data_IF_841779994555
#
_entry.id   IF_841779994555
#
_cell.length_a   1.000
_cell.length_b   1.000
_cell.length_c   1.000
_cell.angle_alpha   90.00
_cell.angle_beta   90.00
_cell.angle_gamma   90.00
#
_symmetry.space_group_name_H-M   'P 1'
#
loop_
_entity.id
_entity.type
_entity.pdbx_description
1 polymer ?
#
# COMPACT_ATOMS: atom_id res chain seq x y z
N UNK A 1 -3.90 -12.23 8.23
CA UNK A 1 -3.33 -10.88 7.68
C UNK A 1 -3.38 -11.07 5.94
N UNK A 2 -4.76 -9.37 6.59
CA UNK A 2 -5.59 -8.85 4.94
C UNK A 2 -4.27 -8.34 4.27
N UNK A 3 -4.75 -8.67 3.17
CA UNK A 3 -3.90 -7.23 2.06
C UNK A 3 -5.14 -6.36 2.18
N UNK A 4 -4.54 -5.42 1.53
CA UNK A 4 -5.70 -3.84 1.74
C UNK A 4 -6.45 -4.33 0.55
N UNK A 5 -7.24 -5.16 -0.05
CA UNK A 5 -8.12 -5.62 -0.47
C UNK A 5 -9.04 -4.29 -0.60
N UNK A 6 -9.43 -3.58 0.56
CA UNK A 6 -10.25 -2.30 0.26
C UNK A 6 -9.57 -1.23 -0.19
N UNK A 7 -8.50 -1.03 -0.63
CA UNK A 7 -7.79 -0.45 -1.93
C UNK A 7 -8.31 -0.14 -3.03
N UNK A 8 -9.04 0.70 -3.85
CA UNK A 8 -9.43 0.67 -5.20
C UNK A 8 -8.45 1.36 -5.65
N UNK A 9 -7.44 1.21 -6.83
CA UNK A 9 -6.46 2.01 -7.42
C UNK A 9 -7.34 3.01 -8.59
N UNK A 10 -8.18 2.05 -9.06
CA UNK A 10 -8.54 2.30 -10.55
C UNK A 10 -9.81 3.50 -10.73
N UNK A 11 -10.50 2.92 -9.57
CA UNK A 11 -11.74 3.55 -9.64
C UNK A 11 -11.93 5.05 -9.30
N UNK A 12 -13.53 5.31 -9.86
CA UNK A 12 -14.05 6.99 -9.61
C UNK A 12 -15.15 7.07 -8.69
N UNK A 13 -15.37 8.08 -8.66
CA UNK A 13 -16.71 8.30 -7.56
C UNK A 13 -17.65 7.52 -7.54
N UNK A 14 -18.21 7.61 -8.47
CA UNK A 14 -19.37 6.96 -9.31
C UNK A 14 -19.46 5.43 -9.18
N UNK A 15 -18.17 5.10 -9.87
CA UNK A 15 -17.88 3.64 -9.61
C UNK A 15 -17.87 3.23 -8.24
N UNK A 16 -17.43 3.89 -7.70
CA UNK A 16 -17.36 3.63 -6.17
C UNK A 16 -18.47 2.97 -5.06
N UNK A 17 -19.57 4.24 -5.68
CA UNK A 17 -20.97 4.42 -5.40
C UNK A 17 -21.28 2.64 -5.74
N UNK A 18 -21.60 2.62 -7.19
CA UNK A 18 -22.16 2.04 -7.58
C UNK A 18 -21.94 0.52 -6.85
N UNK A 19 -20.32 -0.09 -6.82
CA UNK A 19 -20.15 -1.00 -6.04
C UNK A 19 -20.59 -1.06 -4.51
N UNK A 20 -20.43 -0.12 -3.92
CA UNK A 20 -20.72 -0.03 -2.50
C UNK A 20 -22.66 -0.50 -2.63
N UNK A 21 -23.45 0.37 -3.64
CA UNK A 21 -24.60 -0.03 -3.75
C UNK A 21 -24.78 -1.15 -3.96
N UNK A 22 -24.91 -1.47 -4.68
CA UNK A 22 -24.35 -3.00 -5.53
C UNK A 22 -24.07 -4.32 -4.48
N UNK A 23 -23.23 -4.08 -4.68
CA UNK A 23 -22.18 -5.12 -4.04
C UNK A 23 -22.31 -4.97 -1.58
N UNK A 24 -21.94 -3.76 -1.46
CA UNK A 24 -21.88 -3.67 -0.11
C UNK A 24 -23.19 -3.48 0.73
N UNK A 25 -23.24 -3.22 1.88
CA UNK A 25 -24.27 -3.10 2.94
C UNK A 25 -23.83 -1.92 3.73
N UNK A 26 -24.52 -1.51 4.52
CA UNK A 26 -24.48 -0.60 5.47
C UNK A 26 -23.24 -0.60 6.63
N UNK A 27 -22.47 0.43 6.63
CA UNK A 27 -20.87 -0.12 6.86
C UNK A 27 -19.59 -0.73 6.03
N UNK A 28 -20.10 -1.15 5.03
CA UNK A 28 -19.15 -1.67 3.82
C UNK A 28 -18.40 0.08 3.57
N UNK A 29 -17.39 0.01 3.37
CA UNK A 29 -16.18 0.74 2.46
C UNK A 29 -15.24 0.60 2.03
N UNK A 30 -15.12 1.53 0.95
CA UNK A 30 -13.23 1.47 0.37
C UNK A 30 -12.58 2.67 0.61
N UNK A 31 -11.18 3.11 0.24
CA UNK A 31 -10.49 3.68 -0.36
C UNK A 31 -10.04 3.59 -1.67
N UNK A 32 -9.85 5.15 -2.29
CA UNK A 32 -9.43 5.28 -3.68
C UNK A 32 -8.63 6.49 -4.22
N UNK A 33 -8.04 6.51 -4.15
CA UNK A 33 -7.44 8.07 -5.14
C UNK A 33 -8.65 9.29 -5.35
N UNK A 34 -8.18 10.01 -5.69
CA UNK A 34 -9.07 11.53 -5.65
C UNK A 34 -8.68 11.44 -7.30
N UNK A 35 -10.16 11.53 -7.75
CA UNK A 35 -10.07 12.18 -9.52
C UNK A 35 -10.21 13.86 -9.11
N UNK A 36 -10.46 14.33 -8.05
CA UNK A 36 -10.72 15.86 -8.34
C UNK A 36 -9.53 16.61 -7.53
N UNK A 37 -8.62 16.06 -6.70
CA UNK A 37 -7.40 16.78 -6.35
C UNK A 37 -6.44 15.13 -6.32
N UNK A 38 -5.55 15.16 -7.61
CA UNK A 38 -4.40 14.69 -7.30
C UNK A 38 -3.41 14.40 -6.35
N UNK A 39 -3.41 13.48 -5.81
CA UNK A 39 -2.69 13.42 -4.44
C UNK A 39 -2.94 12.67 -3.32
N UNK A 40 -4.12 13.37 -3.36
CA UNK A 40 -5.34 12.98 -2.13
C UNK A 40 -6.20 11.56 -2.45
N UNK A 41 -6.69 11.29 -1.51
CA UNK A 41 -7.34 9.75 -1.85
C UNK A 41 -9.02 10.19 -1.35
N UNK A 42 -9.70 8.98 -1.43
CA UNK A 42 -11.04 9.50 -0.78
C UNK A 42 -11.20 8.17 -0.09
N UNK A 43 -12.42 8.16 0.77
CA UNK A 43 -12.70 7.00 2.06
C UNK A 43 -14.21 7.04 1.38
N UNK A 44 -14.76 6.20 0.46
CA UNK A 44 -16.00 5.98 -0.15
C UNK A 44 -16.71 5.22 1.26
N UNK A 45 -17.97 5.42 2.39
CA UNK A 45 -18.65 4.74 2.87
C UNK A 45 -20.02 4.14 2.71
N UNK A 46 -20.81 3.03 2.64
CA UNK A 46 -22.00 3.40 2.68
C UNK A 46 -22.91 3.28 4.16
N UNK A 47 -23.83 3.81 3.85
CA UNK A 47 -25.00 4.19 5.46
C UNK A 47 -26.29 4.84 5.36
N UNK A 48 -26.84 4.03 5.51
CA UNK A 48 -28.60 4.44 5.83
C UNK A 48 -28.80 4.77 4.30
N UNK A 49 -28.36 3.28 3.28
CA UNK A 49 -28.74 2.70 2.12
C UNK A 49 -27.97 4.40 0.94
N UNK A 50 -27.29 4.89 1.63
CA UNK A 50 -26.35 6.03 0.56
C UNK A 50 -25.01 5.70 0.52
N UNK A 51 -24.19 6.58 -0.02
CA UNK A 51 -22.86 6.37 0.06
C UNK A 51 -22.21 7.56 0.45
N UNK A 52 -21.41 7.76 1.03
CA UNK A 52 -20.65 9.29 1.94
C UNK A 52 -18.94 9.11 1.29
N UNK A 53 -18.40 10.20 0.99
CA UNK A 53 -17.13 10.57 0.19
C UNK A 53 -16.25 11.40 1.19
N UNK A 54 -15.49 10.73 1.63
CA UNK A 54 -14.98 11.76 2.80
C UNK A 54 -13.15 11.61 2.63
N UNK A 55 -12.60 13.01 2.09
CA UNK A 55 -11.53 13.35 1.58
C UNK A 55 -10.75 13.33 2.33
N UNK A 56 -9.25 12.32 2.24
CA UNK A 56 -8.22 11.82 2.86
C UNK A 56 -7.06 12.94 2.54
N UNK A 57 -6.56 14.09 2.86
CA UNK A 57 -5.33 14.80 2.35
C UNK A 57 -4.11 14.02 2.74
N UNK A 58 -3.20 14.10 1.66
CA UNK A 58 -1.55 13.47 1.67
C UNK A 58 -0.88 15.03 1.86
N UNK A 59 -0.34 15.31 2.73
CA UNK A 59 0.87 16.04 2.67
C UNK A 59 2.39 16.34 2.31
N UNK A 60 1.94 14.85 2.06
CA UNK A 60 4.11 13.69 1.97
C UNK A 60 4.41 13.61 3.47
N UNK A 61 3.89 14.40 4.66
CA UNK A 61 4.23 13.93 5.76
C UNK A 61 3.32 12.89 6.62
N UNK A 62 2.22 13.06 6.44
CA UNK A 62 1.15 12.50 6.98
C UNK A 62 -0.10 12.14 6.14
N UNK A 63 -1.30 11.51 6.39
CA UNK A 63 -2.49 11.18 6.29
C UNK A 63 -3.55 11.74 6.96
N UNK A 64 -4.72 12.70 6.59
CA UNK A 64 -5.50 13.06 7.83
C UNK A 64 -6.84 13.36 6.72
N UNK A 65 -7.76 13.31 7.92
CA UNK A 65 -9.18 13.21 7.76
C UNK A 65 -9.89 14.78 7.98
N UNK A 66 -10.34 15.86 6.99
CA UNK A 66 -10.06 16.79 7.39
C UNK A 66 -10.08 17.29 8.53
N UNK A 67 -8.67 17.86 8.84
CA UNK A 67 -8.18 18.34 9.93
C UNK A 67 -8.38 17.07 11.49
N UNK A 68 -8.87 15.81 11.67
CA UNK A 68 -8.77 15.09 12.82
C UNK A 68 -7.57 14.45 13.02
N UNK A 69 -7.46 13.14 13.40
CA UNK A 69 -6.23 12.74 13.44
C UNK A 69 -5.59 12.31 12.62
N UNK A 70 -4.12 12.04 12.77
CA UNK A 70 -3.16 12.31 11.62
C UNK A 70 -2.59 10.66 11.96
N UNK A 71 -2.17 10.19 10.80
CA UNK A 71 -1.79 8.78 10.42
C UNK A 71 -0.38 8.35 9.53
N UNK A 72 0.62 7.79 9.87
CA UNK A 72 1.52 7.50 8.96
C UNK A 72 1.15 6.66 7.42
N UNK A 73 0.30 5.70 7.42
CA UNK A 73 0.08 5.16 6.40
C UNK A 73 -1.53 5.41 6.51
N UNK A 74 -2.39 4.77 4.81
CA UNK A 74 -3.71 4.94 4.51
C UNK A 74 -3.96 3.67 5.34
N UNK A 75 -3.39 2.62 5.98
CA UNK A 75 -3.59 0.63 6.24
C UNK A 75 -4.08 1.45 7.91
N UNK A 76 -2.95 2.31 8.44
CA UNK A 76 -2.76 2.82 9.50
C UNK A 76 -4.33 3.60 10.33
N UNK A 77 -4.73 4.33 9.20
CA UNK A 77 -5.87 5.16 9.02
C UNK A 77 -7.37 4.27 9.45
N UNK A 78 -7.46 3.59 8.28
CA UNK A 78 -8.43 2.33 8.14
C UNK A 78 -8.84 1.43 9.49
N UNK A 79 -7.51 0.71 9.85
CA UNK A 79 -7.24 0.49 10.81
C UNK A 79 -8.06 0.81 12.15
N UNK A 80 -7.34 2.08 12.54
CA UNK A 80 -8.01 2.68 13.45
C UNK A 80 -9.25 3.47 13.54
N UNK A 81 -9.87 3.48 12.69
CA UNK A 81 -11.19 3.86 12.63
C UNK A 81 -12.11 2.95 12.26
N UNK A 82 -11.68 1.56 12.03
CA UNK A 82 -12.75 0.29 12.09
C UNK A 82 -12.50 -0.05 13.92
N UNK A 83 -11.50 0.30 14.26
CA UNK A 83 -11.24 -0.10 15.82
C UNK A 83 -11.91 0.60 16.55
N UNK A 84 -12.09 2.01 16.87
CA UNK A 84 -12.77 2.95 17.44
C UNK A 84 -14.15 3.53 16.93
N UNK A 85 -14.96 2.89 17.04
CA UNK A 85 -16.14 3.15 16.67
C UNK A 85 -16.68 4.28 16.94
N UNK A 86 -17.03 5.20 16.49
CA UNK A 86 -17.90 6.53 16.71
C UNK A 86 -16.82 7.80 16.88
N UNK A 87 -15.61 8.00 16.58
CA UNK A 87 -14.57 8.74 15.86
C UNK A 87 -15.01 9.37 15.32
N UNK A 88 -15.09 8.62 13.71
CA UNK A 88 -15.15 9.33 12.44
C UNK A 88 -16.32 10.01 12.63
N UNK A 89 -16.60 11.42 12.43
CA UNK A 89 -17.67 12.20 12.45
C UNK A 89 -17.79 13.02 11.07
N UNK A 90 -19.20 13.06 10.07
CA UNK A 90 -19.29 14.61 9.60
C UNK A 90 -19.63 15.60 10.12
N UNK A 91 -19.63 16.77 9.60
CA UNK A 91 -19.75 18.09 9.77
C UNK A 91 -21.15 18.40 10.82
N UNK A 92 -21.99 17.25 10.65
CA UNK A 92 -23.48 17.57 11.06
C UNK A 92 -23.12 16.94 12.11
N UNK A 93 -22.28 16.20 12.59
CA UNK A 93 -21.93 14.94 13.80
C UNK A 93 -22.14 13.72 14.10
N UNK A 94 -23.04 13.47 12.74
CA UNK A 94 -23.55 11.98 12.62
C UNK A 94 -21.93 11.10 12.54
N UNK A 95 -22.05 9.83 13.02
CA UNK A 95 -20.86 8.71 13.33
C UNK A 95 -21.12 7.64 11.74
N UNK A 96 -19.97 8.08 11.35
CA UNK A 96 -19.46 6.86 10.12
C UNK A 96 -18.36 6.02 10.84
N UNK A 97 -19.57 4.80 10.83
CA UNK A 97 -18.58 3.57 11.00
C UNK A 97 -18.26 2.63 10.01
N UNK A 98 -16.55 1.98 10.08
CA UNK A 98 -16.15 1.37 9.06
C UNK A 98 -16.40 -0.14 9.15
N UNK A 99 -17.24 -0.59 8.85
CA UNK A 99 -17.37 -2.48 9.54
C UNK A 99 -16.71 -3.28 8.26
N UNK A 100 -16.84 -3.13 7.14
CA UNK A 100 -16.69 -4.05 6.07
C UNK A 100 -16.06 -3.87 5.38
N UNK A 101 -14.86 -3.93 5.39
CA UNK A 101 -13.84 -3.59 4.06
C UNK A 101 -14.83 -4.19 2.27
N UNK A 102 -14.83 -3.63 1.26
CA UNK A 102 -15.00 -3.82 0.22
C UNK A 102 -14.08 -4.17 -0.54
N UNK A 103 -13.59 -5.61 -0.61
CA UNK A 103 -12.67 -5.97 -1.66
C UNK A 103 -12.51 -5.57 -2.98
N UNK A 104 -11.32 -5.02 -3.22
CA UNK A 104 -11.45 -4.98 -5.04
C UNK A 104 -10.56 -6.56 -5.35
N UNK A 105 -11.22 -6.42 -6.60
CA UNK A 105 -10.84 -7.66 -7.78
C UNK A 105 -10.24 -6.80 -8.94
N UNK A 106 -9.67 -6.05 -8.96
CA UNK A 106 -8.99 -5.39 -9.52
C UNK A 106 -7.05 -5.80 -9.47
N UNK A 107 -6.73 -6.87 -10.67
CA UNK A 107 -4.89 -7.45 -10.18
C UNK A 107 -3.76 -6.10 -10.87
N UNK A 108 -4.88 -5.29 -11.26
CA UNK A 108 -3.62 -4.18 -11.82
C UNK A 108 -2.72 -3.67 -11.03
N UNK A 109 -2.92 -3.79 -9.37
CA UNK A 109 -1.98 -3.44 -8.06
C UNK A 109 -0.81 -4.44 -7.97
N UNK A 110 -1.26 -6.25 -8.19
CA UNK A 110 -0.63 -7.14 -7.89
C UNK A 110 1.26 -7.20 -8.52
N UNK A 111 1.89 -6.87 -7.88
CA UNK A 111 3.30 -7.29 -8.46
C UNK A 111 3.58 -7.81 -9.79
N UNK A 112 2.89 -9.26 -9.81
CA UNK A 112 2.65 -10.26 -10.70
C UNK A 112 2.28 -10.10 -11.67
N UNK A 113 0.79 -8.89 -11.69
CA UNK A 113 0.71 -8.41 -13.32
C UNK A 113 0.77 -7.14 -13.68
N UNK A 114 1.31 -7.57 -14.94
CA UNK A 114 1.91 -6.80 -15.69
C UNK A 114 1.05 -6.25 -17.03
N UNK A 115 -0.33 -6.34 -16.57
CA UNK A 115 -1.26 -5.62 -17.84
C UNK A 115 -0.63 -5.55 -18.84
N UNK A 116 -1.15 -4.82 -20.06
CA UNK A 116 -0.15 -4.65 -21.25
C UNK A 116 0.94 -5.53 -21.88
N UNK A 117 1.49 -6.74 -22.19
CA UNK A 117 2.42 -7.16 -21.71
C UNK A 117 2.44 -8.41 -23.37
N UNK A 118 3.48 -8.74 -23.92
CA UNK A 118 3.22 -9.42 -25.27
C UNK A 118 3.76 -10.70 -24.88
N UNK A 119 3.41 -11.80 -25.32
CA UNK A 119 4.00 -13.29 -24.94
C UNK A 119 5.37 -13.60 -24.81
N UNK A 120 6.21 -12.68 -26.21
CA UNK A 120 7.50 -12.34 -26.20
C UNK A 120 8.43 -11.55 -25.08
N UNK A 121 7.94 -10.45 -25.20
CA UNK A 121 8.08 -9.19 -24.40
C UNK A 121 8.19 -10.73 -22.14
N UNK A 122 7.07 -10.94 -22.26
CA UNK A 122 6.98 -11.78 -20.86
C UNK A 122 8.12 -12.92 -21.02
N UNK A 123 8.39 -13.66 -22.10
CA UNK A 123 9.62 -14.33 -22.05
C UNK A 123 11.01 -13.94 -22.16
N UNK A 124 11.10 -12.88 -23.04
CA UNK A 124 12.31 -12.11 -22.60
C UNK A 124 12.28 -11.51 -21.01
N UNK A 125 11.82 -11.37 -20.44
CA UNK A 125 12.17 -10.62 -19.12
C UNK A 125 11.94 -11.65 -17.89
N UNK A 126 11.43 -13.16 -18.52
CA UNK A 126 11.28 -14.11 -17.42
C UNK A 126 12.67 -14.72 -17.46
N UNK A 127 13.06 -14.67 -18.82
CA UNK A 127 14.23 -15.56 -19.34
C UNK A 127 15.95 -14.22 -18.60
N UNK A 128 15.51 -13.02 -18.76
CA UNK A 128 16.81 -11.92 -18.27
C UNK A 128 16.46 -12.00 -16.70
N UNK A 129 14.96 -12.01 -16.34
CA UNK A 129 15.09 -11.37 -14.51
C UNK A 129 14.59 -12.12 -13.78
N UNK A 130 14.16 -13.21 -14.47
CA UNK A 130 13.38 -14.60 -13.49
C UNK A 130 14.50 -15.30 -13.49
N UNK A 131 13.89 -15.95 -12.11
CA UNK A 131 14.60 -17.30 -11.65
C UNK A 131 13.58 -18.83 -11.81
N UNK A 132 13.82 -20.21 -11.48
CA UNK A 132 13.15 -21.02 -11.32
C UNK A 132 11.81 -21.00 -10.25
N UNK A 133 10.63 -20.70 -11.30
CA UNK A 133 9.76 -20.48 -10.49
C UNK A 133 9.04 -18.84 -9.98
N UNK A 134 9.66 -18.26 -11.33
CA UNK A 134 8.98 -16.81 -11.26
C UNK A 134 8.31 -17.02 -12.23
N UNK A 135 7.11 -15.83 -12.16
CA UNK A 135 6.17 -15.79 -12.54
C UNK A 135 5.41 -14.47 -12.96
N UNK A 136 4.47 -14.15 -13.85
CA UNK A 136 3.66 -12.78 -14.10
C UNK A 136 2.48 -13.35 -14.81
N UNK A 137 1.68 -12.47 -14.74
CA UNK A 137 0.02 -12.69 -15.43
C UNK A 137 0.07 -10.57 -16.25
N UNK A 138 -0.71 -11.75 -17.24
CA UNK A 138 -0.51 -10.24 -18.46
C UNK A 138 -1.91 -10.56 -19.02
N UNK A 139 -2.65 -9.16 -19.66
CA UNK A 139 -3.54 -9.39 -20.73
C UNK A 139 -3.56 -10.20 -22.02
N UNK A 140 -4.38 -11.03 -22.33
CA UNK A 140 -4.34 -11.80 -23.50
C UNK A 140 -4.33 -11.30 -24.77
N UNK A 141 -3.42 -10.93 -25.53
CA UNK A 141 -3.36 -10.07 -27.11
C UNK A 141 -4.46 -11.10 -27.69
N UNK A 142 -4.38 -12.38 -27.68
CA UNK A 142 -5.09 -13.03 -28.76
C UNK A 142 -6.49 -13.23 -28.18
N UNK A 143 -7.32 -13.03 -27.23
CA UNK A 143 -8.70 -13.36 -26.41
C UNK A 143 -8.33 -12.12 -25.53
N UNK A 144 -9.12 -10.35 -26.37
CA UNK A 144 -9.68 -9.61 -25.57
C UNK A 144 -10.68 -9.66 -23.90
N UNK A 145 -10.27 -9.50 -23.17
CA UNK A 145 -10.97 -9.58 -22.02
C UNK A 145 -10.34 -11.05 -20.97
N UNK A 146 -9.26 -11.65 -21.72
CA UNK A 146 -9.00 -12.64 -21.10
C UNK A 146 -7.47 -12.39 -20.88
N UNK A 147 -6.70 -13.53 -19.97
CA UNK A 147 -5.26 -12.76 -19.27
C UNK A 147 -4.17 -14.37 -19.30
N UNK A 148 -3.04 -14.49 -19.47
CA UNK A 148 -2.25 -15.40 -19.60
C UNK A 148 -1.02 -15.23 -18.52
N UNK A 149 -1.10 -16.39 -17.55
CA UNK A 149 0.15 -16.58 -16.44
C UNK A 149 1.07 -17.16 -17.37
N UNK A 150 2.23 -16.26 -17.32
CA UNK A 150 3.19 -16.55 -17.67
C UNK A 150 4.50 -17.10 -16.62
N UNK A 151 4.66 -18.03 -16.71
CA UNK A 151 5.74 -19.11 -15.64
C UNK A 151 7.19 -19.79 -16.12
N UNK A 152 8.19 -19.38 -15.36
CA UNK A 152 9.75 -19.99 -15.66
C UNK A 152 9.52 -21.01 -15.27
N UNK A 153 9.94 -22.19 -15.27
CA UNK A 153 10.47 -23.60 -15.25
C UNK A 153 12.08 -23.69 -15.56
N UNK A 154 12.79 -24.07 -14.76
CA UNK A 154 13.58 -25.19 -15.23
C UNK A 154 15.23 -24.35 -14.69
N UNK A 155 16.04 -24.50 -14.23
CA UNK A 155 17.28 -24.14 -13.64
C UNK A 155 18.20 -23.86 -13.96
N UNK A 156 19.13 -23.09 -14.31
CA UNK A 156 20.43 -22.01 -15.00
C UNK A 156 21.65 -22.93 -14.83
N UNK A 157 21.54 -24.22 -14.33
CA UNK A 157 22.71 -24.74 -13.79
C UNK A 157 23.02 -26.48 -13.60
N UNK A 158 22.07 -27.02 -15.09
CA UNK A 158 22.35 -28.40 -15.60
C UNK A 158 22.43 -28.14 -16.91
N UNK A 159 23.83 -28.32 -17.51
CA UNK A 159 24.16 -28.51 -18.95
C UNK A 159 23.71 -30.12 -19.79
N UNK A 160 22.77 -30.46 -19.01
CA UNK A 160 21.81 -31.62 -19.43
C UNK A 160 20.50 -30.98 -20.68
N UNK A 161 21.07 -31.86 -21.22
CA UNK A 161 19.85 -31.17 -22.74
C UNK A 161 18.34 -31.42 -22.48
N UNK A 162 18.00 -31.33 -20.99
CA UNK A 162 16.75 -31.76 -20.71
C UNK A 162 16.24 -30.51 -19.75
N UNK A 163 17.19 -29.70 -19.52
CA UNK A 163 17.22 -29.22 -18.27
C UNK A 163 17.23 -27.41 -18.74
N UNK A 164 17.04 -26.89 -19.97
CA UNK A 164 16.33 -25.51 -20.33
C UNK A 164 15.97 -24.62 -19.94
N UNK A 165 15.99 -23.17 -19.26
CA UNK A 165 15.14 -22.53 -18.49
C UNK A 165 13.63 -22.46 -19.58
N UNK A 166 12.64 -22.76 -19.08
CA UNK A 166 11.43 -22.77 -20.50
C UNK A 166 10.69 -22.06 -19.90
N UNK A 167 9.29 -20.76 -20.28
CA UNK A 167 8.35 -20.19 -20.32
C UNK A 167 7.32 -20.95 -20.80
N UNK A 168 6.54 -21.10 -19.84
CA UNK A 168 5.45 -21.64 -20.05
C UNK A 168 4.23 -20.41 -19.86
N UNK A 169 3.23 -20.80 -20.90
CA UNK A 169 2.16 -19.51 -20.40
C UNK A 169 1.10 -20.40 -20.46
N UNK A 170 -0.17 -20.21 -19.42
CA UNK A 170 -1.59 -20.90 -19.46
C UNK A 170 -2.40 -19.48 -19.51
N UNK A 171 -3.17 -20.19 -19.89
CA UNK A 171 -4.25 -19.19 -20.33
C UNK A 171 -5.44 -18.78 -19.20
N UNK A 172 -5.48 -17.46 -19.02
CA UNK A 172 -6.85 -17.52 -18.01
C UNK A 172 -7.86 -16.85 -18.52
N UNK A 173 -9.22 -17.43 -18.54
CA UNK A 173 -10.29 -17.16 -19.48
C UNK A 173 -10.93 -16.40 -18.34
N UNK A 174 -11.68 -15.20 -19.02
CA UNK A 174 -12.75 -14.60 -18.14
C UNK A 174 -14.45 -15.04 -18.38
N UNK A 175 -14.83 -15.54 -17.97
CA UNK A 175 -16.10 -15.77 -17.76
C UNK A 175 -17.49 -14.92 -17.35
N UNK A 176 -18.49 -14.57 -18.02
CA UNK A 176 -19.37 -14.09 -17.68
C UNK A 176 -20.35 -15.06 -16.90
N UNK A 177 -20.18 -15.20 -15.14
CA UNK A 177 -21.81 -15.71 -15.13
C UNK A 177 -22.58 -15.00 -15.12
N UNK A 178 -23.87 -15.21 -15.74
CA UNK A 178 -25.40 -14.48 -16.05
C UNK A 178 -26.22 -14.92 -15.89
N UNK A 179 -27.40 -15.07 -14.71
CA UNK A 179 -28.44 -14.77 -14.10
C UNK A 179 -29.29 -13.80 -14.88
N UNK A 180 -29.76 -13.90 -16.08
CA UNK A 180 -30.54 -12.59 -15.90
C UNK A 180 -31.58 -11.99 -15.17
N UNK A 181 -31.70 -11.11 -14.23
CA UNK A 181 -32.69 -10.38 -13.52
C UNK A 181 -33.59 -9.63 -14.70
N UNK A 182 -35.00 -10.17 -15.20
CA UNK A 182 -35.87 -9.21 -15.99
C UNK A 182 -36.40 -8.37 -14.62
N UNK A 183 -36.17 -7.38 -14.42
CA UNK A 183 -36.74 -6.51 -14.00
C UNK A 183 -38.10 -5.74 -14.41
N UNK A 184 -39.16 -5.81 -14.32
CA UNK A 184 -40.53 -5.30 -14.99
C UNK A 184 -41.06 -4.09 -14.16
N UNK A 185 -40.60 -2.72 -14.67
CA UNK A 185 -41.49 -1.81 -14.08
C UNK A 185 -42.21 -1.23 -14.51
N UNK A 186 -43.73 -1.58 -14.03
CA UNK A 186 -45.31 -1.52 -14.38
C UNK A 186 -45.52 -0.17 -13.35
N UNK A 187 -46.05 0.95 -14.07
CA UNK A 187 -46.19 2.00 -13.43
C UNK A 187 -47.98 2.10 -13.79
N UNK A 188 -49.12 1.50 -12.88
CA UNK A 188 -50.47 2.06 -13.14
C UNK A 188 -50.36 3.86 -12.64
N UNK A 189 -51.24 4.61 -13.44
CA UNK A 189 -51.80 5.97 -12.93
C UNK A 189 -53.39 5.24 -13.07
N UNK A 190 -54.03 5.77 -11.66
CA UNK A 190 -55.12 5.58 -11.78
C UNK A 190 -56.09 7.28 -12.03
N UNK A 191 -56.27 7.92 -12.99
CA UNK A 191 -56.73 9.36 -13.13
C UNK A 191 -57.79 9.46 -14.47
N UNK A 192 -59.02 9.16 -14.61
CA UNK A 192 -60.22 9.67 -15.58
C UNK A 192 -59.85 9.05 -17.14
N UNK A 193 -60.41 8.36 -17.23
CA UNK A 193 -60.84 8.13 -18.68
C UNK A 193 -59.97 8.56 -20.15
N UNK A 194 -58.74 7.96 -20.57
CA UNK A 194 -58.84 7.52 -21.79
C UNK A 194 -57.65 6.71 -22.08
N UNK A 195 -58.00 5.82 -22.93
CA UNK A 195 -57.13 4.59 -23.56
C UNK A 195 -55.59 4.71 -23.58
N UNK A 196 -54.87 4.83 -23.07
CA UNK A 196 -53.20 5.48 -23.46
C UNK A 196 -52.72 3.80 -23.69
N UNK A 197 -52.32 3.11 -24.58
CA UNK A 197 -50.98 2.02 -24.63
C UNK A 197 -50.07 1.74 -24.06
N UNK A 198 -50.28 1.53 -22.86
CA UNK A 198 -48.97 0.95 -21.70
C UNK A 198 -47.79 0.48 -22.24
N UNK A 199 -46.48 1.17 -22.39
CA UNK A 199 -45.22 0.53 -23.01
C UNK A 199 -44.46 0.10 -21.48
N UNK A 200 -44.32 -0.75 -21.82
CA UNK A 200 -43.21 -1.63 -20.95
C UNK A 200 -42.25 -1.23 -21.37
N UNK A 201 -41.45 -0.95 -20.37
CA UNK A 201 -39.83 -1.36 -20.92
C UNK A 201 -39.63 -1.98 -19.58
N UNK A 202 -38.91 -2.98 -20.78
CA UNK A 202 -38.10 -4.17 -20.31
C UNK A 202 -36.79 -3.39 -19.87
N UNK A 203 -36.18 -3.27 -18.64
CA UNK A 203 -34.78 -2.68 -18.69
C UNK A 203 -33.82 -4.20 -18.11
N UNK A 204 -33.56 -4.81 -18.95
CA UNK A 204 -32.15 -5.98 -18.64
C UNK A 204 -31.33 -5.25 -18.00
N UNK A 205 -31.46 -5.53 -16.69
CA UNK A 205 -29.78 -5.22 -15.96
C UNK A 205 -28.85 -6.52 -15.99
N UNK A 206 -28.12 -6.19 -17.08
CA UNK A 206 -26.83 -7.49 -16.75
C UNK A 206 -26.07 -7.59 -15.80
N UNK A 207 -26.17 -7.98 -14.52
CA UNK A 207 -25.24 -8.50 -13.59
C UNK A 207 -24.43 -9.30 -14.16
N UNK A 208 -23.02 -8.80 -14.31
CA UNK A 208 -21.75 -9.91 -14.87
C UNK A 208 -21.18 -9.98 -13.76
N UNK A 209 -21.47 -11.32 -12.91
CA UNK A 209 -20.15 -11.31 -12.23
C UNK A 209 -18.97 -11.97 -12.96
N UNK A 210 -17.66 -11.63 -13.13
CA UNK A 210 -16.71 -11.97 -13.70
C UNK A 210 -16.07 -12.81 -12.83
N UNK A 211 -15.35 -14.50 -13.42
CA UNK A 211 -15.14 -15.36 -13.23
C UNK A 211 -14.02 -15.45 -14.08
N UNK A 212 -12.93 -15.93 -13.11
CA UNK A 212 -11.88 -16.83 -13.81
C UNK A 212 -11.16 -18.41 -13.78
N UNK A 213 -11.12 -18.93 -14.84
CA UNK A 213 -10.56 -20.25 -14.64
C UNK A 213 -9.13 -20.10 -15.86
N UNK A 214 -8.73 -21.23 -15.54
CA UNK A 214 -7.41 -22.08 -16.40
C UNK A 214 -7.61 -22.68 -17.56
N UNK A 215 -9.03 -23.11 -18.35
CA UNK A 215 -9.48 -24.39 -19.14
C UNK A 215 -10.18 -25.35 -18.19
N UNK A 216 -10.23 -25.67 -17.19
CA UNK A 216 -10.89 -26.60 -16.01
C UNK A 216 -10.64 -26.34 -14.45
N UNK A 217 -11.30 -26.97 -14.05
CA UNK A 217 -11.30 -27.14 -12.53
C UNK A 217 -12.12 -25.90 -11.69
N UNK A 218 -11.73 -25.35 -10.52
CA UNK A 218 -12.11 -24.00 -9.73
C UNK A 218 -12.25 -22.92 -10.44
N UNK A 219 -13.35 -22.03 -10.12
CA UNK A 219 -13.65 -21.06 -11.00
C UNK A 219 -13.59 -19.71 -9.72
N UNK A 220 -12.68 -18.57 -10.00
CA UNK A 220 -12.26 -18.17 -8.90
C UNK A 220 -13.08 -16.46 -9.11
N UNK A 221 -13.18 -16.18 -8.00
CA UNK A 221 -14.07 -14.43 -8.23
C UNK A 221 -13.07 -13.30 -8.56
N UNK A 222 -11.40 -13.49 -8.42
CA UNK A 222 -10.24 -12.62 -8.66
C UNK A 222 -8.71 -13.11 -9.22
N UNK A 223 -8.44 -12.86 -10.22
CA UNK A 223 -7.32 -12.65 -10.72
C UNK A 223 -6.01 -13.53 -9.60
N UNK A 224 -6.51 -12.92 -8.06
CA UNK A 224 -5.27 -12.71 -7.22
C UNK A 224 -5.64 -14.33 -6.18
N UNK A 225 -7.07 -14.69 -6.09
CA UNK A 225 -7.40 -15.74 -5.88
C UNK A 225 -6.85 -16.94 -6.72
N UNK A 226 -7.00 -16.99 -7.80
CA UNK A 226 -6.26 -17.73 -8.65
C UNK A 226 -5.14 -18.27 -8.65
N UNK A 227 -4.40 -16.86 -8.23
CA UNK A 227 -2.87 -16.99 -8.70
C UNK A 227 -2.89 -17.80 -6.71
N UNK A 228 -3.55 -17.02 -5.77
CA UNK A 228 -2.81 -17.61 -4.84
C UNK A 228 -3.26 -19.21 -4.44
N UNK A 229 -4.54 -20.00 -5.14
CA UNK A 229 -5.31 -21.19 -5.33
C UNK A 229 -3.52 -21.64 -5.92
N UNK A 230 -2.96 -21.11 -6.64
CA UNK A 230 -1.97 -22.24 -7.81
C UNK A 230 -0.91 -21.62 -7.27
N UNK A 231 -0.39 -21.00 -6.38
CA UNK A 231 0.61 -20.61 -5.43
C UNK A 231 0.85 -21.88 -4.35
N UNK A 232 -0.39 -22.29 -3.88
CA UNK A 232 -0.49 -23.34 -3.13
C UNK A 232 -0.95 -24.79 -3.16
N UNK A 233 -1.53 -25.15 -4.55
CA UNK A 233 -1.71 -26.08 -5.61
C UNK A 233 -1.35 -25.84 -7.12
N UNK A 234 0.33 -26.02 -7.27
CA UNK A 234 0.76 -26.30 -8.07
C UNK A 234 -0.13 -26.71 -9.49
N UNK A 235 0.22 -26.46 -10.46
CA UNK A 235 -0.68 -27.07 -11.85
C UNK A 235 0.58 -28.30 -12.35
N UNK A 236 0.29 -29.23 -13.17
CA UNK A 236 1.45 -30.09 -13.92
C UNK A 236 0.95 -30.25 -15.33
N UNK A 237 1.82 -29.95 -16.19
CA UNK A 237 1.83 -30.29 -17.38
C UNK A 237 1.42 -31.63 -17.70
N UNK A 238 1.03 -31.83 -19.13
CA UNK A 238 1.01 -33.40 -19.29
C UNK A 238 2.22 -34.12 -19.43
N UNK A 239 3.20 -33.23 -19.44
CA UNK A 239 4.40 -34.19 -19.23
C UNK A 239 5.17 -34.33 -18.55
N UNK A 240 4.44 -34.01 -16.88
CA UNK A 240 4.96 -34.03 -15.81
C UNK A 240 5.51 -32.79 -14.92
N UNK A 241 5.86 -31.99 -16.00
CA UNK A 241 6.29 -30.49 -15.49
C UNK A 241 5.45 -29.90 -14.31
N UNK A 242 5.89 -29.69 -13.07
CA UNK A 242 5.20 -28.79 -11.82
C UNK A 242 5.53 -27.12 -12.08
N UNK A 243 3.91 -26.63 -12.41
CA UNK A 243 4.46 -25.15 -12.86
C UNK A 243 4.19 -24.57 -11.24
N UNK A 244 5.31 -24.26 -10.56
CA UNK A 244 5.33 -23.92 -9.30
C UNK A 244 5.59 -21.92 -8.89
N UNK A 245 4.49 -21.33 -8.60
CA UNK A 245 4.68 -20.23 -8.69
C UNK A 245 5.42 -19.63 -6.76
N UNK A 246 6.33 -19.45 -7.80
CA UNK A 246 7.27 -19.21 -6.20
C UNK A 246 7.52 -18.00 -5.87
N UNK A 247 7.78 -17.04 -6.91
CA UNK A 247 8.07 -15.68 -6.55
C UNK A 247 7.52 -14.63 -7.87
N UNK A 248 6.81 -13.55 -7.99
CA UNK A 248 6.42 -12.23 -8.74
C UNK A 248 7.99 -12.28 -9.27
N UNK A 249 7.60 -11.83 -11.07
CA UNK A 249 9.00 -11.36 -11.30
C UNK A 249 9.12 -9.72 -10.59
N UNK A 250 10.47 -9.65 -10.53
CA UNK A 250 10.75 -8.30 -10.04
C UNK A 250 11.41 -7.44 -11.04
N UNK A 251 10.22 -6.53 -11.16
CA UNK A 251 10.76 -5.46 -12.45
C UNK A 251 10.84 -4.08 -11.62
N UNK A 252 11.21 -3.78 -10.67
CA UNK A 252 12.05 -2.51 -10.08
C UNK A 252 13.21 -2.81 -9.55
N UNK A 253 13.87 -3.79 -9.92
CA UNK A 253 15.49 -3.87 -10.11
C UNK A 253 16.20 -3.84 -11.25
N UNK A 254 16.88 -2.63 -10.91
CA UNK A 254 17.41 -2.03 -12.15
C UNK A 254 19.38 -1.68 -12.20
N UNK A 255 19.64 -1.55 -12.66
CA UNK A 255 21.47 -1.75 -12.83
C UNK A 255 21.08 0.30 -12.66
N UNK A 256 22.55 0.62 -12.16
CA UNK A 256 22.20 2.17 -11.70
C UNK A 256 22.95 2.66 -12.71
N UNK A 257 23.40 2.06 -13.47
CA UNK A 257 23.53 2.78 -15.07
C UNK A 257 22.37 2.93 -15.99
N UNK A 258 21.15 2.37 -16.01
CA UNK A 258 20.54 2.28 -16.23
C UNK A 258 19.05 3.66 -15.87
N UNK A 259 19.41 3.95 -14.87
CA UNK A 259 18.68 5.10 -14.47
C UNK A 259 17.65 5.78 -14.85
N UNK A 260 18.24 6.35 -15.63
CA UNK A 260 17.57 7.20 -16.90
C UNK A 260 16.49 6.97 -17.92
N UNK A 261 17.29 5.73 -17.99
CA UNK A 261 16.08 4.98 -19.23
C UNK A 261 15.08 4.59 -18.20
N UNK A 262 14.68 3.86 -16.88
CA UNK A 262 14.37 3.74 -16.01
C UNK A 262 13.17 4.69 -15.87
N UNK A 263 13.97 5.86 -15.31
CA UNK A 263 13.30 7.59 -15.17
C UNK A 263 12.18 7.61 -16.54
N UNK A 264 12.76 7.66 -17.94
CA UNK A 264 11.87 7.78 -19.27
C UNK A 264 11.25 6.79 -19.45
N UNK A 265 10.65 5.65 -19.00
CA UNK A 265 9.82 4.68 -19.30
C UNK A 265 8.77 4.87 -18.23
N UNK A 266 9.32 5.04 -17.10
CA UNK A 266 8.29 5.56 -15.98
C UNK A 266 7.32 6.72 -16.27
N UNK A 267 8.20 7.49 -17.13
CA UNK A 267 7.49 9.02 -17.44
C UNK A 267 6.85 8.40 -18.74
N UNK A 268 6.91 8.15 -19.64
CA UNK A 268 6.32 8.05 -20.92
C UNK A 268 4.74 6.91 -20.71
N UNK A 269 4.79 6.37 -19.90
CA UNK A 269 3.39 5.88 -19.65
C UNK A 269 2.29 6.95 -19.27
N UNK A 270 3.33 8.02 -19.24
CA UNK A 270 2.02 9.44 -18.96
C UNK A 270 1.19 9.91 -20.10
N UNK A 271 2.05 9.37 -21.50
CA UNK A 271 1.56 10.35 -22.32
C UNK A 271 0.88 9.94 -23.66
N UNK A 272 0.35 8.43 -23.66
CA UNK A 272 -0.11 8.17 -24.17
C UNK A 272 -1.94 7.75 -23.86
N UNK A 273 -2.04 8.08 -22.38
CA UNK A 273 -3.78 8.44 -22.13
C UNK A 273 -3.43 9.74 -21.67
N UNK A 274 -4.90 10.41 -21.58
CA UNK A 274 -4.93 11.96 -20.98
C UNK A 274 -4.49 11.93 -19.71
N UNK A 275 -3.79 10.62 -18.96
CA UNK A 275 -3.95 10.65 -17.02
C UNK A 275 -1.93 10.79 -17.11
N UNK A 276 -1.52 11.72 -17.06
CA UNK A 276 -0.44 11.77 -16.44
C UNK A 276 0.39 11.41 -15.06
N UNK A 277 -0.35 9.95 -15.03
CA UNK A 277 0.21 9.08 -13.75
C UNK A 277 0.11 7.68 -14.30
N UNK A 278 0.95 7.38 -14.85
CA UNK A 278 1.13 5.51 -15.25
C UNK A 278 2.25 5.22 -14.68
N UNK A 279 3.43 5.07 -15.55
CA UNK A 279 5.01 4.43 -14.17
C UNK A 279 5.49 4.87 -13.28
N UNK A 280 5.34 5.64 -12.94
CA UNK A 280 5.57 5.90 -11.23
C UNK A 280 4.68 5.97 -10.48
N UNK A 281 3.86 6.21 -10.37
CA UNK A 281 2.03 6.30 -9.63
C UNK A 281 1.87 4.92 -9.87
N UNK A 282 1.81 3.82 -10.61
CA UNK A 282 1.57 2.58 -10.50
C UNK A 282 2.42 1.73 -9.71
N UNK A 283 3.57 2.02 -9.87
CA UNK A 283 5.02 1.27 -8.54
C UNK A 283 4.78 2.11 -7.41
N UNK A 284 4.63 3.03 -7.89
CA UNK A 284 4.38 3.59 -5.70
C UNK A 284 3.06 3.09 -5.45
N UNK A 285 1.62 2.94 -5.66
CA UNK A 285 0.56 2.49 -5.22
C UNK A 285 0.92 0.70 -5.18
N UNK A 286 1.87 -0.21 -5.88
CA UNK A 286 1.67 -1.21 -5.30
C UNK A 286 3.23 -1.40 -4.44
N UNK A 287 3.79 -0.22 -4.00
CA UNK A 287 4.29 -0.68 -2.58
C UNK A 287 3.54 -0.08 -1.57
N UNK A 288 2.51 0.68 -1.70
CA UNK A 288 1.75 1.33 -0.41
C UNK A 288 0.73 -0.48 -0.23
N UNK A 289 0.80 -1.09 -1.18
CA UNK A 289 -0.15 -2.18 -0.66
C UNK A 289 0.43 -3.65 0.20
N UNK A 290 1.67 -3.03 0.19
CA UNK A 290 2.55 -4.03 1.22
C UNK A 290 2.79 -3.14 2.20
N UNK A 291 2.30 -2.03 2.77
CA UNK A 291 1.99 -1.61 3.82
C UNK A 291 1.57 -2.19 5.09
N UNK A 292 0.38 -3.17 4.36
CA UNK A 292 -0.77 -4.24 5.40
C UNK A 292 0.61 -5.70 5.80
N UNK A 293 1.47 -5.78 4.95
CA UNK A 293 2.59 -7.07 5.64
C UNK A 293 3.05 -6.06 6.80
N UNK A 294 3.37 -5.04 6.86
CA UNK A 294 4.38 -4.31 8.02
C UNK A 294 3.41 -3.81 9.28
N UNK A 295 2.40 -4.44 9.34
CA UNK A 295 1.20 -3.91 10.59
C UNK A 295 2.12 -4.17 11.68
N UNK A 296 3.40 -4.20 12.42
CA UNK A 296 4.24 -4.12 13.18
C UNK A 296 3.56 -3.62 15.11
N UNK A 297 3.85 -4.13 16.36
CA UNK A 297 3.62 -3.83 17.37
C UNK A 297 4.26 -2.37 17.46
N UNK A 298 3.43 -1.35 18.04
CA UNK A 298 4.53 -0.31 18.57
C UNK A 298 3.14 0.36 19.83
N UNK A 299 2.84 -0.28 20.88
CA UNK A 299 2.52 -0.76 22.05
C UNK A 299 3.36 0.07 23.34
N UNK A 300 4.43 0.13 22.87
CA UNK A 300 5.37 1.11 23.41
C UNK A 300 4.88 2.82 23.70
N UNK A 301 4.78 3.23 22.31
CA UNK A 301 4.56 4.62 21.78
C UNK A 301 3.05 4.88 22.17
N UNK A 302 2.22 3.61 22.53
CA UNK A 302 0.90 4.22 23.25
C UNK A 302 0.80 4.23 24.66
N UNK A 303 1.56 3.95 25.28
CA UNK A 303 1.33 3.99 26.48
C UNK A 303 1.13 5.44 27.02
N UNK A 304 0.14 5.97 28.59
CA UNK A 304 -0.23 6.60 28.77
C UNK A 304 1.08 8.31 28.90
N UNK A 305 1.66 7.18 29.47
CA UNK A 305 2.95 8.46 29.94
C UNK A 305 3.83 8.94 28.72
N UNK A 306 3.73 7.43 27.38
CA UNK A 306 4.62 8.38 26.16
C UNK A 306 4.06 9.12 25.23
N UNK A 307 2.42 9.08 25.33
CA UNK A 307 1.34 10.10 24.71
C UNK A 307 1.87 11.54 24.39
N UNK A 308 2.29 12.07 25.36
CA UNK A 308 2.94 13.39 25.27
C UNK A 308 4.15 13.53 24.46
N UNK A 309 4.54 12.55 24.66
CA UNK A 309 6.18 12.76 23.54
C UNK A 309 6.28 12.05 22.44
N UNK A 310 4.60 11.89 21.64
CA UNK A 310 4.73 11.72 20.65
C UNK A 310 3.93 13.27 19.84
N UNK A 311 4.72 13.83 18.76
CA UNK A 311 4.50 15.09 18.00
C UNK A 311 3.48 14.49 16.80
N UNK A 312 2.99 13.73 16.66
CA UNK A 312 1.84 12.63 16.32
C UNK A 312 0.95 11.45 17.12
N UNK A 313 -0.04 11.63 17.71
CA UNK A 313 -0.35 10.71 17.97
C UNK A 313 -0.52 9.28 17.70
N UNK A 314 -0.96 9.43 16.64
CA UNK A 314 -0.87 7.81 15.77
C UNK A 314 -0.02 8.07 14.96
N UNK A 315 1.33 8.34 14.84
CA UNK A 315 2.45 7.84 13.84
C UNK A 315 3.79 7.98 15.50
N UNK A 316 3.52 6.50 15.49
CA UNK A 316 4.67 5.83 17.06
C UNK A 316 5.82 5.03 16.12
N UNK A 317 6.58 5.37 16.76
CA UNK A 317 7.78 3.85 16.84
C UNK A 317 7.73 2.13 16.77
N UNK A 318 8.18 1.12 15.72
CA UNK A 318 8.14 -0.06 15.77
C UNK A 318 8.67 -0.43 16.88
N UNK A 319 7.71 -1.05 17.90
CA UNK A 319 8.48 -1.88 19.20
C UNK A 319 9.99 -2.47 18.70
N UNK A 320 10.40 -3.28 17.64
CA UNK A 320 11.09 -3.80 17.50
C UNK A 320 12.69 -3.46 16.75
N UNK A 321 12.26 -2.06 16.85
CA UNK A 321 13.54 -1.81 15.80
C UNK A 321 13.36 -0.01 16.77
N UNK A 322 12.60 0.41 17.89
CA UNK A 322 13.22 1.63 18.65
C UNK A 322 13.91 1.65 19.60
N UNK A 323 14.44 2.94 19.63
CA UNK A 323 15.65 3.19 20.23
C UNK A 323 15.41 3.17 21.79
N UNK A 324 16.00 2.36 22.61
CA UNK A 324 15.29 2.67 24.04
C UNK A 324 16.53 3.41 24.74
N UNK A 325 16.05 3.98 25.83
CA UNK A 325 16.98 4.88 26.64
C UNK A 325 17.52 3.83 27.98
N UNK A 326 18.76 4.21 27.88
CA UNK A 326 19.48 3.18 29.24
C UNK A 326 19.30 4.11 30.18
N UNK A 327 19.40 5.13 30.33
CA UNK A 327 20.32 5.89 31.56
C UNK A 327 18.67 6.76 32.36
N UNK A 328 17.87 5.98 31.80
CA UNK A 328 16.45 6.94 32.56
C UNK A 328 16.24 6.65 33.75
N UNK A 329 15.34 7.24 34.89
CA UNK A 329 15.26 6.88 35.83
C UNK A 329 13.89 5.78 36.06
N UNK A 330 14.87 4.60 36.61
CA UNK A 330 13.64 3.17 36.60
C UNK A 330 12.62 3.53 37.13
N UNK A 331 12.55 4.59 38.60
CA UNK A 331 11.21 4.84 38.91
C UNK A 331 10.12 5.78 37.83
N UNK A 332 10.53 6.37 37.05
CA UNK A 332 9.86 7.10 35.93
C UNK A 332 9.48 6.15 34.52
N UNK A 333 7.85 5.95 34.67
CA UNK A 333 7.40 5.11 33.40
C UNK A 333 7.67 5.90 32.62
N UNK A 334 8.42 5.13 31.20
CA UNK A 334 8.43 5.94 30.11
C UNK A 334 9.67 7.18 30.07
N UNK A 335 10.89 6.69 30.81
CA UNK A 335 11.85 6.92 31.09
C UNK A 335 12.97 6.77 29.52
N UNK A 336 12.52 5.77 29.24
CA UNK A 336 13.18 4.70 28.45
C UNK A 336 12.81 4.70 26.83
N UNK A 337 11.38 5.91 26.71
CA UNK A 337 11.10 5.67 25.12
C UNK A 337 10.95 7.42 24.70
N UNK A 338 11.61 7.23 23.60
CA UNK A 338 11.79 8.19 22.19
C UNK A 338 11.57 8.09 20.97
N UNK A 339 10.55 9.05 20.80
CA UNK A 339 9.71 8.61 19.15
C UNK A 339 11.15 8.19 17.88
N UNK A 340 11.80 7.34 18.10
CA UNK A 340 12.87 7.32 17.17
C UNK A 340 12.80 5.39 16.73
N UNK A 341 13.03 5.40 15.68
CA UNK A 341 13.95 4.02 15.11
C UNK A 341 14.97 4.03 14.63
N UNK A 342 15.95 2.82 14.57
CA UNK A 342 17.13 2.50 14.10
C UNK A 342 16.85 1.63 12.77
N UNK A 343 17.41 2.17 11.66
CA UNK A 343 17.39 2.14 10.01
C UNK A 343 18.75 1.12 9.92
N UNK A 344 18.51 0.15 9.98
CA UNK A 344 20.00 -0.81 9.38
C UNK A 344 19.78 -1.04 7.69
N UNK A 345 20.74 -0.57 6.68
CA UNK A 345 20.63 -0.91 5.94
C UNK A 345 21.25 -2.33 5.11
N UNK A 346 20.52 -3.36 4.94
CA UNK A 346 20.32 -4.61 4.74
C UNK A 346 21.08 -4.28 3.26
N UNK A 347 21.74 -4.87 3.00
CA UNK A 347 23.18 -4.97 1.98
C UNK A 347 23.10 -6.55 1.42
N UNK A 348 23.03 -6.59 0.14
CA UNK A 348 23.57 -8.51 -0.14
C UNK A 348 24.99 -8.99 0.61
N UNK A 349 24.63 -9.65 0.81
CA UNK A 349 26.27 -11.04 1.53
C UNK A 349 27.21 -10.40 0.98
N UNK A 350 27.25 -10.67 -0.55
CA UNK A 350 28.54 -10.08 -1.20
C UNK A 350 29.18 -8.97 -1.31
N UNK A 351 28.22 -7.72 -1.28
CA UNK A 351 29.20 -6.19 -0.37
C UNK A 351 29.28 -5.97 1.51
N UNK A 352 28.34 -6.57 2.23
CA UNK A 352 29.33 -7.51 3.11
C UNK A 352 30.31 -8.30 3.57
N UNK A 353 31.05 -9.00 2.70
CA UNK A 353 32.28 -9.79 2.47
C UNK A 353 33.26 -8.55 1.81
N UNK A 354 32.79 -7.41 1.52
CA UNK A 354 33.69 -6.41 1.34
C UNK A 354 34.29 -4.95 2.11
N UNK A 355 34.21 -5.94 3.62
CA UNK A 355 34.89 -4.46 4.42
C UNK A 355 34.03 -3.50 4.43
N UNK A 356 32.53 -3.21 3.59
CA UNK A 356 32.35 -1.85 3.65
C UNK A 356 31.70 -1.95 4.52
N UNK A 357 31.64 -0.63 5.59
CA UNK A 357 31.15 -0.10 6.55
C UNK A 357 29.08 0.27 6.59
N UNK A 358 28.62 -0.69 6.88
CA UNK A 358 27.29 -0.70 6.91
C UNK A 358 27.15 0.10 7.33
N UNK A 359 26.31 1.57 6.62
CA UNK A 359 25.96 2.83 7.61
C UNK A 359 24.37 2.75 8.36
N UNK A 360 24.32 2.90 9.48
CA UNK A 360 23.26 2.88 10.45
C UNK A 360 22.49 4.02 10.18
N UNK A 361 21.17 4.56 10.30
CA UNK A 361 20.55 5.57 10.70
C UNK A 361 19.95 5.49 11.95
N UNK A 362 18.94 6.61 12.33
CA UNK A 362 17.74 6.85 13.25
C UNK A 362 17.12 7.67 12.50
N UNK A 363 15.80 6.94 12.49
CA UNK A 363 14.97 8.14 12.11
C UNK A 363 14.12 8.49 13.01
N UNK A 364 13.91 9.74 13.35
CA UNK A 364 12.74 10.37 14.75
C UNK A 364 12.12 11.71 14.07
N UNK A 365 11.17 11.62 15.00
CA UNK A 365 10.44 13.03 14.49
C UNK A 365 10.92 14.18 15.19
N UNK A 366 10.42 15.30 14.66
CA UNK A 366 11.35 16.58 15.45
C UNK A 366 10.59 16.74 16.56
N UNK A 367 12.08 17.24 16.95
CA UNK A 367 12.11 17.58 18.81
C UNK A 367 10.21 18.46 19.25
N UNK A 368 10.15 17.71 20.55
CA UNK A 368 9.59 18.75 20.77
C UNK A 368 9.62 19.39 22.32
N UNK A 369 9.17 20.10 22.86
CA UNK A 369 9.61 20.78 24.30
C UNK A 369 10.09 20.27 25.77
N UNK A 370 9.18 18.86 25.61
CA UNK A 370 9.53 18.31 26.44
C UNK A 370 10.31 16.77 26.17
N UNK A 371 11.17 16.63 24.70
CA UNK A 371 11.69 15.78 24.51
C UNK A 371 12.73 15.75 23.90
N UNK A 372 13.67 17.64 24.64
CA UNK A 372 14.62 18.13 23.80
C UNK A 372 15.65 17.01 24.39
N UNK A 373 15.69 16.69 26.26
CA UNK A 373 16.42 15.95 26.56
C UNK A 373 16.99 14.42 26.28
N UNK A 374 15.51 13.81 26.06
CA UNK A 374 15.52 12.38 25.48
C UNK A 374 15.84 12.72 24.01
N UNK A 375 16.07 13.62 23.46
CA UNK A 375 16.76 13.59 22.07
C UNK A 375 18.39 13.85 22.14
N UNK A 376 18.79 14.21 23.31
CA UNK A 376 20.25 14.40 23.57
C UNK A 376 21.13 13.18 24.35
N UNK A 377 20.09 12.42 25.19
CA UNK A 377 20.71 10.91 25.62
C UNK A 377 20.07 9.89 24.23
N UNK A 378 19.62 9.75 23.39
CA UNK A 378 20.15 9.13 22.31
C UNK A 378 21.01 9.38 21.09
N UNK A 379 21.34 10.52 21.07
CA UNK A 379 22.69 11.06 20.70
C UNK A 379 24.04 10.72 21.33
N UNK A 380 23.67 10.95 22.72
CA UNK A 380 24.67 10.67 23.20
C UNK A 380 24.70 8.89 23.31
N UNK A 381 24.12 8.07 23.68
CA UNK A 381 23.92 6.55 23.66
C UNK A 381 24.39 5.80 22.64
N UNK A 382 23.93 6.51 21.54
CA UNK A 382 24.40 6.01 19.95
C UNK A 382 24.99 6.63 19.53
N UNK A 383 26.68 7.41 20.36
CA UNK A 383 27.53 8.12 19.94
C UNK A 383 27.28 8.23 18.70
N UNK A 384 25.93 9.21 17.91
CA UNK A 384 25.81 9.79 16.70
C UNK A 384 26.69 11.17 16.59
N UNK A 385 27.39 11.16 15.79
CA UNK A 385 28.26 12.49 15.15
C UNK A 385 27.86 13.23 14.28
N UNK A 386 26.43 12.95 13.62
CA UNK A 386 25.80 13.99 12.55
C UNK A 386 24.54 13.60 12.74
N UNK A 387 23.71 15.06 12.74
CA UNK A 387 22.37 14.71 12.61
C UNK A 387 21.75 15.74 11.23
N UNK A 388 20.98 15.14 10.65
CA UNK A 388 20.70 15.71 9.51
C UNK A 388 19.22 16.24 10.24
N UNK A 389 18.77 17.63 9.74
CA UNK A 389 17.37 18.13 9.54
C UNK A 389 16.73 18.37 8.54
N UNK A 390 16.00 17.73 7.83
CA UNK A 390 15.00 18.25 6.70
C UNK A 390 13.84 19.04 6.98
N UNK A 391 13.60 19.60 7.86
CA UNK A 391 12.38 20.89 7.74
C UNK A 391 13.14 22.03 8.38
N UNK A 392 12.18 23.11 8.17
CA UNK A 392 12.40 24.35 8.92
C UNK A 392 11.85 23.97 10.09
N UNK A 393 11.89 24.91 11.50
CA UNK A 393 11.44 25.17 12.51
C UNK A 393 9.92 25.62 12.52
N UNK A 394 9.79 26.14 11.35
CA UNK A 394 7.89 26.60 11.53
C UNK A 394 8.06 26.30 9.76
N UNK A 395 6.91 25.75 9.26
CA UNK A 395 6.57 25.81 7.94
C UNK A 395 4.66 26.02 8.08
N UNK A 396 4.51 27.09 7.46
CA UNK A 396 2.87 27.50 6.95
C UNK A 396 2.38 28.11 8.46
N UNK A 397 2.98 28.43 9.26
CA UNK A 397 2.59 28.92 10.49
C UNK A 397 2.49 27.55 11.57
N UNK A 398 2.52 26.63 11.34
CA UNK A 398 3.08 25.27 12.19
C UNK A 398 4.83 25.18 13.06
N UNK A 399 4.55 25.07 13.95
CA UNK A 399 6.12 24.67 14.19
C UNK A 399 6.46 22.82 14.13
N UNK A 400 7.54 22.84 13.00
CA UNK A 400 7.79 21.37 12.64
C UNK A 400 8.48 20.66 13.51
N UNK A 401 9.50 21.84 14.33
CA UNK A 401 10.07 21.02 15.34
C UNK A 401 10.85 22.36 16.04
N UNK A 402 11.51 21.93 17.20
CA UNK A 402 11.93 22.65 18.18
C UNK A 402 12.76 23.66 17.83
N UNK A 403 12.62 24.71 18.49
CA UNK A 403 13.89 25.93 17.77
C UNK A 403 15.40 25.77 17.78
N UNK A 404 15.97 25.82 16.69
CA UNK A 404 17.41 26.09 16.62
C UNK A 404 18.09 25.95 17.43
N UNK A 405 17.67 27.38 17.70
CA UNK A 405 18.60 27.86 19.00
C UNK A 405 18.22 27.08 20.65
N UNK A 406 17.41 25.89 20.79
CA UNK A 406 17.72 25.21 22.53
C UNK A 406 18.46 24.04 21.24
N UNK A 407 18.39 23.15 20.24
CA UNK A 407 19.31 22.30 20.15
C UNK A 407 21.00 23.05 20.02
N UNK A 408 21.13 24.36 20.10
CA UNK A 408 22.05 25.03 19.13
C UNK A 408 22.81 25.57 20.51
N UNK A 409 22.12 25.56 21.60
CA UNK A 409 22.28 26.06 23.27
C UNK A 409 22.99 24.84 23.76
N UNK A 410 21.86 23.73 23.56
CA UNK A 410 22.89 22.37 23.88
C UNK A 410 23.96 21.76 23.19
N UNK A 411 23.83 22.47 21.90
CA UNK A 411 25.27 21.81 21.44
C UNK A 411 26.23 22.55 22.01
N UNK A 412 26.17 23.83 22.28
CA UNK A 412 27.37 24.85 22.84
C UNK A 412 27.38 24.49 24.42
N UNK A 413 26.35 24.28 25.32
CA UNK A 413 26.58 23.14 26.58
C UNK A 413 27.12 21.77 26.65
N UNK A 414 27.32 20.92 25.53
CA UNK A 414 27.57 19.85 25.38
C UNK A 414 28.92 20.07 25.18
N UNK A 415 29.24 20.67 23.64
CA UNK A 415 30.51 20.93 23.75
C UNK A 415 31.57 21.86 24.73
N UNK A 416 31.36 22.17 25.65
CA UNK A 416 31.63 22.82 26.83
C UNK A 416 31.90 21.89 27.82
N UNK A 417 30.75 21.26 28.29
CA UNK A 417 30.84 19.61 29.11
C UNK A 417 31.73 18.83 28.19
N UNK A 418 31.61 18.14 27.17
CA UNK A 418 33.20 17.84 26.87
C UNK A 418 34.31 18.35 26.67
N UNK A 419 34.21 19.33 26.83
CA UNK A 419 36.00 20.31 27.01
C UNK A 419 36.52 20.41 28.83
N UNK A 420 35.03 20.10 29.15
CA UNK A 420 35.83 20.02 31.09
C UNK A 420 35.60 18.64 31.22
N UNK A 421 35.51 17.65 30.81
CA UNK A 421 35.41 16.25 30.81
C UNK A 421 36.52 15.62 30.84
N UNK A 422 37.26 16.33 29.87
CA UNK A 422 38.95 15.93 28.98
C UNK A 422 39.40 16.87 29.86
N UNK A 423 39.43 17.66 30.71
CA UNK A 423 40.03 18.47 31.38
C UNK A 423 40.66 17.80 32.69
N UNK A 424 39.16 16.92 33.49
CA UNK A 424 39.20 15.87 34.74
C UNK A 424 39.55 14.25 34.46
N UNK A 425 39.64 13.96 33.27
CA UNK A 425 39.80 12.67 33.11
C UNK A 425 41.74 12.38 32.75
#
# INVERSE_FOLDING_TARGET
>A
MVDPLWFHPNITGVEAENLLLTRGVDGSFLARPSKSNPGDFTLSVRRNGAVTHIKIQNTGDFYDLYGGEKFATLAELVQYYMEHHGQLKEKNGDVIELKYPLNCADPTSERWFHGHLSGREAEKLLTEKGKNGSFLVRESQSHPGDFVLSVRTGDDKTDSSDGKPKVTHVMIRCQVSGDAIRVSLGGSWLSGGCCCRVHVFTVTLFQHDLKYDVGGGEKFDSLTDLVEHYKKNPMVETLGTVLQLKQPLNTTRINAAEIESRVRELSKLAEATDKVKQGFWEEFETLQQQECKLLYSRKEGQRAENKNKNRYKNILPFDHTRVVLNDGDPNEPGSDYINANIIMVSLPLAVRLCGSVCKSYIATQGCLQNTISDFWRMVFQENSRVIVMTTKEVERGKVSAANKSSIHLSLLFSKIFWKLSAFFG
#
